data_IF_409142450379
#
_entry.id   IF_409142450379
#
_cell.length_a   1.000
_cell.length_b   1.000
_cell.length_c   1.000
_cell.angle_alpha   90.00
_cell.angle_beta   90.00
_cell.angle_gamma   90.00
#
_symmetry.space_group_name_H-M   'P 1'
#
loop_
_entity.id
_entity.type
_entity.pdbx_description
1 polymer ?
#
# COMPACT_ATOMS: atom_id res chain seq x y z
N UNK A 1 -1.89 -4.96 -15.26
CA UNK A 1 -1.67 -5.85 -14.73
C UNK A 1 -3.32 -5.88 -13.89
N UNK A 2 -3.89 -6.56 -14.08
CA UNK A 2 -5.65 -6.65 -13.36
C UNK A 2 -5.63 -6.52 -11.70
N UNK A 3 -6.62 -5.83 -11.57
CA UNK A 3 -6.21 -5.85 -9.71
C UNK A 3 -7.14 -7.13 -9.60
N UNK A 4 -6.15 -7.56 -8.02
CA UNK A 4 -7.84 -8.58 -7.87
C UNK A 4 -8.90 -8.56 -7.43
N UNK A 5 -9.79 -9.37 -7.83
CA UNK A 5 -11.13 -9.58 -7.31
C UNK A 5 -11.45 -8.40 -6.02
N UNK A 6 -12.38 -7.70 -5.77
CA UNK A 6 -12.61 -7.05 -4.31
C UNK A 6 -12.72 -7.88 -3.37
N UNK A 7 -13.46 -8.94 -3.04
CA UNK A 7 -13.06 -10.30 -2.45
C UNK A 7 -12.08 -10.26 -2.02
N UNK A 8 -11.22 -10.85 -2.74
CA UNK A 8 -9.85 -11.24 -2.30
C UNK A 8 -9.00 -9.97 -2.22
N UNK A 9 -8.78 -8.86 -2.68
CA UNK A 9 -8.61 -7.62 -1.96
C UNK A 9 -9.07 -7.37 -0.58
N UNK A 10 -9.90 -7.61 0.19
CA UNK A 10 -10.38 -7.26 1.16
C UNK A 10 -10.34 -8.42 2.10
N UNK A 11 -9.56 -9.77 1.78
CA UNK A 11 -9.04 -10.97 2.10
C UNK A 11 -7.36 -10.57 2.67
N UNK A 12 -6.94 -9.81 1.72
CA UNK A 12 -5.97 -9.21 1.73
C UNK A 12 -5.98 -8.09 3.01
N UNK A 13 -6.13 -7.44 3.03
CA UNK A 13 -6.85 -5.94 3.74
C UNK A 13 -6.92 -6.70 5.56
N UNK A 14 -7.78 -7.96 5.24
CA UNK A 14 -8.27 -8.66 6.79
C UNK A 14 -6.48 -9.31 7.42
N UNK A 15 -6.11 -10.04 6.53
CA UNK A 15 -4.71 -10.32 6.86
C UNK A 15 -3.70 -9.72 7.63
N UNK A 16 -3.27 -8.11 6.95
CA UNK A 16 -2.92 -7.09 6.97
C UNK A 16 -3.15 -6.58 8.24
N UNK A 17 -4.58 -6.43 8.45
CA UNK A 17 -5.30 -6.25 10.01
C UNK A 17 -5.60 -6.75 10.84
N UNK A 18 -5.10 -7.88 10.85
CA UNK A 18 -5.07 -9.07 11.83
C UNK A 18 -5.46 -9.05 13.45
N UNK A 19 -4.84 -7.85 13.77
CA UNK A 19 -4.22 -7.19 14.70
C UNK A 19 -5.37 -6.54 15.52
N UNK A 20 -5.77 -5.70 14.56
CA UNK A 20 -6.70 -4.38 14.51
C UNK A 20 -8.11 -4.47 14.53
N UNK A 21 -9.25 -4.19 15.21
CA UNK A 21 -10.31 -4.10 15.04
C UNK A 21 -11.00 -2.99 14.28
N UNK A 22 -10.18 -3.01 13.01
CA UNK A 22 -10.82 -2.24 12.02
C UNK A 22 -11.13 -2.50 10.61
N UNK A 23 -12.33 -2.31 10.17
CA UNK A 23 -12.79 -3.00 9.20
C UNK A 23 -11.67 -3.43 8.03
N UNK A 24 -11.47 -4.08 7.64
CA UNK A 24 -10.75 -4.30 5.82
C UNK A 24 -11.35 -3.44 5.36
N UNK A 25 -12.63 -3.13 5.16
CA UNK A 25 -12.79 -1.94 3.70
C UNK A 25 -12.63 -0.66 3.70
N UNK A 26 -12.58 -0.31 5.16
CA UNK A 26 -12.26 1.29 5.31
C UNK A 26 -10.73 1.17 5.13
N UNK A 27 -10.06 0.41 5.62
CA UNK A 27 -8.82 0.49 5.55
C UNK A 27 -8.12 0.12 3.59
N UNK A 28 -9.01 -0.46 2.75
CA UNK A 28 -8.84 -0.49 1.50
C UNK A 28 -9.42 1.13 0.55
N UNK A 29 -10.59 1.54 1.31
CA UNK A 29 -11.02 2.79 1.32
C UNK A 29 -10.00 3.82 1.14
N UNK A 30 -9.04 3.68 2.25
CA UNK A 30 -7.72 4.92 2.36
C UNK A 30 -7.15 4.42 1.25
N UNK A 31 -6.65 3.33 0.64
CA UNK A 31 -5.10 3.31 -0.11
C UNK A 31 -6.31 3.50 -1.34
N UNK A 32 -7.15 3.72 -1.52
CA UNK A 32 -8.20 4.24 -2.90
C UNK A 32 -8.17 5.76 -2.94
N UNK A 33 -7.81 6.26 -1.42
CA UNK A 33 -7.87 7.89 -1.64
C UNK A 33 -9.71 8.03 -1.34
N UNK A 34 -10.18 7.07 -1.55
CA UNK A 34 -12.02 7.24 -1.29
C UNK A 34 -12.50 7.62 0.38
N UNK A 35 -11.65 7.10 1.03
CA UNK A 35 -11.79 8.06 2.63
C UNK A 35 -10.24 8.26 3.32
N UNK A 36 -10.00 9.50 4.23
CA UNK A 36 -9.18 10.44 4.48
C UNK A 36 -8.00 9.17 5.56
N UNK A 37 -9.27 8.52 6.55
CA UNK A 37 -8.40 7.38 7.75
C UNK A 37 -9.41 6.33 7.86
N UNK A 38 -8.90 5.10 8.20
CA UNK A 38 -9.50 3.80 8.88
C UNK A 38 -9.10 4.03 10.41
N UNK A 39 -10.26 4.38 11.41
CA UNK A 39 -9.76 4.34 12.96
C UNK A 39 -8.44 5.50 12.79
N UNK A 40 -6.62 4.82 13.47
CA UNK A 40 -6.02 6.05 13.69
C UNK A 40 -5.09 5.78 12.38
N UNK A 41 -5.07 4.77 11.31
CA UNK A 41 -4.39 4.65 9.88
C UNK A 41 -4.66 6.09 9.26
N UNK A 42 -3.78 6.67 8.69
CA UNK A 42 -4.07 7.44 7.11
C UNK A 42 -3.48 6.43 5.98
N UNK A 43 -3.43 7.06 5.01
CA UNK A 43 -3.49 6.94 3.91
C UNK A 43 -0.98 6.41 4.14
N UNK A 44 -0.91 7.45 4.35
CA UNK A 44 0.57 7.17 4.24
C UNK A 44 0.95 5.66 5.47
N UNK A 45 0.46 5.89 6.25
CA UNK A 45 0.95 4.56 7.11
C UNK A 45 -0.05 3.13 6.73
N UNK A 46 -1.14 3.15 6.40
CA UNK A 46 -1.44 1.97 5.63
C UNK A 46 -0.72 1.39 4.59
N UNK A 47 -0.12 2.48 3.44
CA UNK A 47 0.73 2.58 2.82
C UNK A 47 1.77 1.85 2.92
N UNK A 48 2.69 2.48 4.04
CA UNK A 48 3.96 1.72 4.75
C UNK A 48 3.66 0.20 5.39
N UNK A 49 2.81 0.13 5.99
CA UNK A 49 2.42 -1.09 6.06
C UNK A 49 2.15 -2.03 5.15
N UNK A 50 1.44 -1.63 4.00
CA UNK A 50 1.60 -3.00 2.77
C UNK A 50 2.80 -3.31 2.25
N UNK A 51 3.46 -2.40 1.96
CA UNK A 51 5.10 -2.31 1.58
C UNK A 51 6.12 -3.11 1.84
N UNK A 52 6.16 -3.30 3.71
CA UNK A 52 6.57 -3.89 4.49
C UNK A 52 6.28 -5.11 4.93
N UNK A 53 4.61 -5.48 4.76
CA UNK A 53 4.49 -6.88 4.86
C UNK A 53 4.02 -7.60 3.26
N UNK A 54 4.07 -7.34 2.76
CA UNK A 54 3.89 -7.77 1.18
C UNK A 54 4.99 -7.58 -0.02
N UNK A 55 5.40 -9.06 -0.42
CA UNK A 55 5.89 -8.64 -1.67
C UNK A 55 5.35 -7.96 -3.12
N UNK A 56 6.07 -7.13 -3.81
CA UNK A 56 5.92 -6.07 -4.97
C UNK A 56 4.39 -6.51 -5.39
N UNK A 57 4.49 -8.03 -5.84
CA UNK A 57 3.16 -8.91 -6.76
C UNK A 57 2.06 -8.27 -5.72
N UNK A 58 1.75 -8.63 -4.87
CA UNK A 58 0.93 -8.80 -4.13
C UNK A 58 0.57 -7.13 -3.48
N UNK A 59 1.35 -6.15 -3.62
CA UNK A 59 1.02 -4.59 -3.46
C UNK A 59 0.49 -4.49 -5.01
N UNK A 60 0.65 -4.79 -5.96
CA UNK A 60 0.19 -4.09 -7.44
C UNK A 60 -0.99 -4.86 -7.48
N UNK A 61 -1.29 -6.28 -6.58
CA UNK A 61 -2.72 -6.64 -7.39
C UNK A 61 -3.88 -6.14 -6.09
N UNK A 62 -3.22 -5.28 -5.58
CA UNK A 62 -4.20 -4.69 -4.15
C UNK A 62 -4.49 -3.25 -4.93
N UNK A 63 -3.84 -2.10 -5.11
CA UNK A 63 -3.78 -1.07 -5.45
C UNK A 63 -3.02 -0.80 -7.00
N UNK A 64 -3.80 0.01 -7.89
CA UNK A 64 -3.12 -0.19 -8.62
C UNK A 64 -2.18 0.95 -8.98
N UNK A 65 -0.83 0.54 -10.39
CA UNK A 65 0.05 1.19 -10.44
C UNK A 65 0.17 2.91 -10.33
N UNK A 66 -0.53 3.47 -10.76
CA UNK A 66 -0.48 5.15 -10.43
C UNK A 66 -0.71 5.28 -9.37
N UNK A 67 -1.89 4.84 -8.75
CA UNK A 67 -1.85 4.87 -7.29
C UNK A 67 -0.84 4.82 -6.48
N UNK A 68 -0.12 3.65 -6.79
CA UNK A 68 1.27 3.40 -5.98
C UNK A 68 2.41 4.25 -5.97
N UNK A 69 2.05 4.93 -7.09
CA UNK A 69 3.21 6.13 -7.47
C UNK A 69 2.78 7.31 -7.04
N UNK A 70 1.85 7.56 -6.73
CA UNK A 70 1.80 9.04 -5.68
C UNK A 70 1.79 8.88 -4.29
N UNK A 71 1.42 7.36 -3.78
CA UNK A 71 1.98 6.95 -2.17
C UNK A 71 3.45 6.51 -2.16
N UNK A 72 4.13 6.58 -3.35
CA UNK A 72 5.77 6.07 -3.18
C UNK A 72 6.84 7.49 -2.94
N UNK A 73 6.19 8.42 -1.84
CA UNK A 73 7.13 9.59 -1.92
C UNK A 73 8.37 8.89 -1.25
N UNK A 74 8.97 10.21 -1.27
CA UNK A 74 10.71 10.18 -0.44
C UNK A 74 10.45 10.25 1.41
N UNK A 75 9.03 10.67 1.76
CA UNK A 75 9.00 10.66 3.16
C UNK A 75 8.05 9.00 3.33
N UNK A 76 7.30 8.29 2.86
CA UNK A 76 7.00 7.27 3.06
C UNK A 76 8.27 6.02 2.70
N UNK A 77 8.59 6.26 2.10
CA UNK A 77 10.29 5.58 1.86
C UNK A 77 11.39 5.31 2.98
N UNK A 78 11.17 6.38 3.30
CA UNK A 78 12.37 6.83 4.41
C UNK A 78 11.86 6.81 5.76
N UNK A 79 9.97 6.40 5.72
CA UNK A 79 9.31 5.79 7.00
C UNK A 79 9.00 4.47 6.83
N UNK A 80 9.75 3.66 6.09
CA UNK A 80 9.51 2.06 6.55
C UNK A 80 10.51 1.98 7.50
N UNK A 81 10.18 0.92 8.34
CA UNK A 81 10.97 0.46 9.35
C UNK A 81 12.15 -0.91 8.76
N UNK A 82 12.30 -1.67 8.21
CA UNK A 82 13.19 -2.16 7.36
C UNK A 82 13.81 -1.29 6.31
N UNK A 83 15.14 -1.19 6.97
CA UNK A 83 16.13 0.14 6.15
C UNK A 83 16.44 -0.60 4.77
N UNK A 84 16.32 -2.12 4.20
CA UNK A 84 16.97 -2.63 3.15
C UNK A 84 15.93 -2.85 2.20
N UNK A 85 14.40 -1.98 2.70
CA UNK A 85 13.55 -2.13 2.00
C UNK A 85 13.53 -0.83 0.55
N UNK A 86 14.34 0.57 1.93
CA UNK A 86 14.60 1.60 0.60
C UNK A 86 15.20 1.49 -0.54
N UNK A 87 16.18 1.04 -1.21
CA UNK A 87 17.06 1.31 -2.63
C UNK A 87 15.99 0.17 -3.30
N UNK A 88 15.18 -0.85 -2.69
CA UNK A 88 14.39 -1.25 -3.43
C UNK A 88 13.10 -0.31 -4.02
N UNK A 89 12.33 0.42 -2.81
CA UNK A 89 11.78 0.98 -2.84
C UNK A 89 11.71 2.31 -4.09
N UNK A 90 12.89 3.13 -3.47
CA UNK A 90 13.49 4.11 -4.49
C UNK A 90 13.79 3.81 -6.11
N UNK A 91 14.45 2.22 -6.31
CA UNK A 91 14.43 1.91 -7.70
C UNK A 91 12.83 2.07 -8.21
N UNK A 92 11.79 1.34 -7.38
CA UNK A 92 10.72 0.94 -7.82
C UNK A 92 9.69 2.58 -8.83
N UNK A 93 9.79 3.43 -7.45
CA UNK A 93 9.87 4.76 -8.32
C UNK A 93 10.24 5.22 -8.77
N UNK A 94 11.22 5.11 -9.19
CA UNK A 94 12.14 5.88 -10.61
C UNK A 94 11.86 4.96 -11.28
N UNK A 95 11.27 3.67 -11.39
CA UNK A 95 11.06 2.95 -12.41
C UNK A 95 9.61 3.55 -12.78
N UNK A 96 8.60 3.67 -12.07
CA UNK A 96 7.01 3.97 -12.27
C UNK A 96 7.00 5.58 -12.59
N UNK A 97 7.78 6.18 -12.29
CA UNK A 97 8.14 7.66 -13.02
C UNK A 97 8.35 7.90 -14.34
N UNK A 98 9.05 6.97 -14.67
CA UNK A 98 9.65 7.01 -16.13
C UNK A 98 8.42 5.96 -16.92
N UNK A 99 8.10 5.14 -16.72
CA UNK A 99 6.76 4.80 -17.18
C UNK A 99 5.07 5.00 -17.38
N UNK A 100 4.78 5.62 -16.23
CA UNK A 100 3.19 6.36 -15.99
C UNK A 100 3.82 8.27 -16.57
#
# INVERSE_FOLDING_TARGET
MDLAPYEERLSLMRSLMWDYNIPPEECLEVLEGKRKKAGHYTEATLFRKLIESYPWFTILSIIPPERIAQLLTDKTIRSVRFKSLIPRYEFIRDQLQKTL
#
